data_IF_328524570030
#
_entry.id   IF_328524570030
#
_cell.length_a   1.000
_cell.length_b   1.000
_cell.length_c   1.000
_cell.angle_alpha   90.00
_cell.angle_beta   90.00
_cell.angle_gamma   90.00
#
_symmetry.space_group_name_H-M   'P 1'
#
loop_
_entity.id
_entity.type
_entity.pdbx_description
1 polymer ?
#
# COMPACT_ATOMS: atom_id res chain seq x y z
N UNK A 1 23.03 5.95 53.37
CA UNK A 1 23.84 5.79 52.00
C UNK A 1 24.14 4.46 52.02
N UNK A 2 23.33 3.56 51.31
CA UNK A 2 23.87 3.39 49.89
C UNK A 2 22.58 3.03 49.12
N UNK A 3 22.33 4.15 47.63
CA UNK A 3 21.12 3.50 47.20
C UNK A 3 22.09 2.14 46.07
N UNK A 4 21.29 1.37 45.65
CA UNK A 4 21.45 0.88 44.80
C UNK A 4 20.79 0.75 43.32
N UNK A 5 21.33 0.88 41.99
CA UNK A 5 20.06 0.97 40.89
C UNK A 5 19.08 -0.15 40.48
N UNK A 6 18.33 0.62 40.02
CA UNK A 6 18.12 0.31 38.74
C UNK A 6 18.48 -0.94 37.37
N UNK A 7 18.07 -1.80 36.95
CA UNK A 7 18.40 -2.34 35.87
C UNK A 7 16.88 -2.97 35.30
N UNK A 8 16.29 -1.73 34.67
CA UNK A 8 15.07 -2.31 33.78
C UNK A 8 15.99 -2.87 32.37
N UNK A 9 15.69 -4.02 32.52
CA UNK A 9 15.89 -4.79 31.11
C UNK A 9 14.93 -4.09 30.00
N UNK A 10 15.66 -3.05 29.11
CA UNK A 10 14.82 -3.32 27.80
C UNK A 10 15.08 -4.35 26.80
N UNK A 11 14.42 -5.01 26.15
CA UNK A 11 14.88 -5.72 25.43
C UNK A 11 14.90 -5.34 24.09
N UNK A 12 15.64 -4.69 23.30
CA UNK A 12 15.29 -4.08 22.24
C UNK A 12 14.67 -5.14 21.15
N UNK A 13 13.49 -4.56 20.49
CA UNK A 13 12.64 -5.30 19.45
C UNK A 13 13.63 -5.69 18.24
N UNK A 14 13.65 -6.95 17.92
CA UNK A 14 14.58 -7.32 16.77
C UNK A 14 14.49 -6.42 15.73
N UNK A 15 15.17 -5.88 14.93
CA UNK A 15 15.09 -4.77 13.75
C UNK A 15 14.40 -5.80 12.71
N UNK A 16 13.60 -5.51 12.22
CA UNK A 16 13.15 -5.79 10.57
C UNK A 16 13.86 -5.86 9.74
N UNK A 17 13.69 -6.98 8.74
CA UNK A 17 14.88 -7.42 7.71
C UNK A 17 14.73 -6.45 6.23
N UNK A 18 15.53 -5.71 6.32
CA UNK A 18 15.50 -4.83 4.81
C UNK A 18 16.40 -5.39 4.01
N UNK A 19 15.60 -5.06 2.63
CA UNK A 19 16.36 -5.76 1.46
C UNK A 19 16.13 -4.61 0.32
N UNK A 20 17.19 -5.21 -0.85
CA UNK A 20 17.40 -3.76 -1.63
C UNK A 20 16.51 -4.34 -2.95
N UNK A 21 16.02 -3.67 -3.86
CA UNK A 21 15.54 -4.68 -5.25
C UNK A 21 16.84 -5.15 -5.70
N UNK A 22 17.28 -5.77 -6.35
CA UNK A 22 18.37 -6.41 -7.46
C UNK A 22 17.72 -7.12 -8.68
N UNK A 23 18.81 -7.84 -9.46
CA UNK A 23 18.16 -8.81 -10.29
C UNK A 23 18.07 -10.14 -10.06
N UNK A 24 18.10 -10.33 -8.96
CA UNK A 24 17.75 -11.93 -8.32
C UNK A 24 16.32 -11.44 -7.47
N UNK A 25 15.83 -10.03 -7.03
CA UNK A 25 14.33 -9.62 -7.24
C UNK A 25 14.20 -8.28 -7.20
N UNK A 26 14.18 -7.54 -8.63
CA UNK A 26 13.40 -7.11 -9.61
C UNK A 26 12.18 -6.18 -9.05
N UNK A 27 11.87 -4.39 -8.82
CA UNK A 27 11.24 -3.94 -8.55
C UNK A 27 11.35 -2.69 -9.16
N UNK A 28 10.31 -2.46 -10.37
CA UNK A 28 10.58 -1.30 -11.33
C UNK A 28 9.08 -0.71 -11.25
N UNK A 29 8.96 0.32 -11.35
CA UNK A 29 7.78 1.65 -11.19
C UNK A 29 7.41 2.25 -12.11
N UNK A 30 6.61 2.30 -12.98
CA UNK A 30 6.61 2.62 -14.22
C UNK A 30 5.34 3.87 -14.39
N UNK A 31 5.30 4.77 -15.05
CA UNK A 31 3.85 5.69 -15.39
C UNK A 31 2.74 4.64 -15.76
N UNK A 32 1.65 4.84 -15.46
CA UNK A 32 0.31 3.82 -16.09
C UNK A 32 0.02 4.68 -17.30
N UNK A 33 -0.30 4.60 -18.17
CA UNK A 33 -0.63 5.65 -19.14
C UNK A 33 -2.02 5.92 -19.42
N UNK A 34 -2.72 4.82 -18.76
CA UNK A 34 -4.62 4.43 -18.82
C UNK A 34 -4.55 5.73 -17.62
N UNK A 35 -6.06 6.05 -18.45
CA UNK A 35 -6.81 6.41 -16.97
C UNK A 35 -7.44 5.13 -16.22
N UNK A 36 -7.23 5.69 -14.74
CA UNK A 36 -7.76 4.23 -13.98
C UNK A 36 -9.02 4.96 -12.84
N UNK A 37 -9.89 3.79 -13.31
CA UNK A 37 -11.20 4.16 -12.02
C UNK A 37 -11.34 2.89 -11.36
N UNK A 38 -11.52 2.65 -10.34
CA UNK A 38 -11.82 1.86 -9.59
C UNK A 38 -13.31 2.11 -8.68
N UNK A 39 -13.87 1.06 -8.81
CA UNK A 39 -15.31 1.41 -8.70
C UNK A 39 -15.59 -0.09 -7.47
N UNK A 40 -16.27 0.71 -6.37
CA UNK A 40 -17.30 -0.22 -5.34
C UNK A 40 -18.80 -0.22 -5.22
N UNK A 41 -19.29 -1.02 -4.99
CA UNK A 41 -21.08 -0.44 -5.00
C UNK A 41 -21.77 0.13 -5.39
N UNK A 42 -21.18 0.60 -7.18
CA UNK A 42 -21.68 1.31 -8.24
C UNK A 42 -21.41 2.91 -7.59
N UNK A 43 -20.26 2.82 -6.83
CA UNK A 43 -19.36 4.45 -6.24
C UNK A 43 -18.14 4.20 -7.16
N UNK A 44 -17.25 4.88 -7.61
CA UNK A 44 -16.07 5.88 -7.96
C UNK A 44 -15.26 6.06 -6.98
N UNK A 45 -14.32 5.04 -6.16
CA UNK A 45 -13.63 5.31 -5.17
C UNK A 45 -12.42 6.18 -5.51
N UNK A 46 -11.95 5.85 -7.07
CA UNK A 46 -10.63 6.49 -7.18
C UNK A 46 -10.44 6.89 -8.62
N UNK A 47 -10.27 7.74 -9.43
CA UNK A 47 -10.17 8.26 -10.36
C UNK A 47 -8.86 9.31 -10.98
N UNK A 48 -8.01 8.32 -11.51
CA UNK A 48 -6.63 9.07 -12.09
C UNK A 48 -6.43 8.57 -13.21
N UNK A 49 -5.21 9.37 -13.86
CA UNK A 49 -4.55 9.45 -15.19
C UNK A 49 -2.71 9.55 -14.42
N UNK A 50 -2.54 9.64 -12.92
CA UNK A 50 -1.19 9.51 -12.82
C UNK A 50 -0.81 8.50 -12.20
N UNK A 51 -1.71 7.38 -12.35
CA UNK A 51 -1.55 5.84 -11.48
C UNK A 51 0.24 5.50 -11.94
N UNK A 52 0.70 4.47 -11.10
CA UNK A 52 1.88 3.80 -11.04
C UNK A 52 1.54 2.53 -11.36
N UNK A 53 2.34 1.66 -11.97
CA UNK A 53 2.45 0.37 -12.04
C UNK A 53 3.51 -0.07 -11.92
N UNK A 54 3.43 -1.10 -10.66
CA UNK A 54 5.03 -1.88 -9.84
C UNK A 54 4.88 -3.27 -10.38
N UNK A 55 5.87 -3.41 -10.64
CA UNK A 55 6.44 -5.06 -10.91
C UNK A 55 7.51 -5.60 -9.85
N UNK A 56 6.96 -6.51 -9.34
CA UNK A 56 7.62 -7.29 -8.20
C UNK A 56 8.15 -8.55 -9.47
N UNK A 57 9.25 -8.76 -9.13
CA UNK A 57 9.63 -10.44 -9.74
C UNK A 57 8.93 -10.86 -10.98
N UNK A 58 8.00 -12.17 -10.95
CA UNK A 58 7.33 -12.73 -11.49
C UNK A 58 5.75 -11.91 -10.93
N UNK A 59 5.13 -11.48 -9.98
CA UNK A 59 4.16 -11.48 -10.04
C UNK A 59 3.21 -10.81 -10.99
N UNK A 60 2.03 -10.40 -10.62
CA UNK A 60 1.49 -9.51 -11.72
C UNK A 60 1.55 -7.73 -11.34
N UNK A 61 1.36 -7.19 -12.45
CA UNK A 61 1.64 -5.83 -11.94
C UNK A 61 0.74 -4.91 -10.71
N UNK A 62 1.00 -3.99 -9.98
CA UNK A 62 0.04 -3.65 -9.16
C UNK A 62 0.12 -2.19 -9.80
N UNK A 63 -1.31 -1.68 -9.92
CA UNK A 63 -1.24 -0.59 -10.00
C UNK A 63 -1.76 0.24 -8.47
N UNK A 64 -0.82 1.29 -8.42
CA UNK A 64 -0.94 2.73 -7.18
C UNK A 64 -1.50 3.31 -7.75
N UNK A 65 -2.28 4.25 -7.43
CA UNK A 65 -3.09 5.54 -7.43
C UNK A 65 -2.51 6.40 -6.58
N UNK A 66 -2.39 7.59 -6.74
CA UNK A 66 -1.96 8.99 -5.55
C UNK A 66 -3.32 8.50 -4.94
N UNK A 67 -3.35 8.67 -3.50
CA UNK A 67 -4.08 8.70 -2.72
C UNK A 67 -5.13 10.26 -2.46
N UNK A 68 -4.60 11.34 -3.35
CA UNK A 68 -5.45 12.67 -3.42
C UNK A 68 -6.32 12.28 -4.78
N UNK A 69 -6.35 11.26 -5.37
CA UNK A 69 -7.25 11.02 -6.20
C UNK A 69 -8.53 9.98 -6.22
N UNK A 70 -8.31 9.73 -4.66
CA UNK A 70 -9.31 8.76 -4.27
C UNK A 70 -9.98 9.74 -3.69
N UNK A 71 -11.75 9.01 -3.42
CA UNK A 71 -12.69 9.66 -2.32
C UNK A 71 -12.03 9.38 -1.06
N UNK A 72 -11.42 9.56 0.11
CA UNK A 72 -11.12 9.39 0.93
C UNK A 72 -12.48 9.19 1.87
N UNK A 73 -13.25 9.62 1.90
CA UNK A 73 -14.77 10.09 2.94
C UNK A 73 -15.02 8.07 2.25
N UNK A 74 -14.94 7.22 1.61
CA UNK A 74 -15.38 6.24 1.29
C UNK A 74 -14.55 5.26 1.93
N UNK A 75 -13.76 5.55 2.75
CA UNK A 75 -12.68 4.46 3.16
C UNK A 75 -12.64 5.19 4.53
N UNK A 76 -12.18 3.58 5.23
CA UNK A 76 -11.99 3.67 6.65
C UNK A 76 -10.49 2.89 6.92
N UNK A 77 -9.98 3.61 7.80
CA UNK A 77 -8.40 2.90 7.97
C UNK A 77 -8.49 2.00 9.03
N UNK A 78 -7.69 0.77 8.85
CA UNK A 78 -8.00 -0.31 9.88
C UNK A 78 -6.53 -0.13 10.68
N UNK A 79 -6.61 -0.76 11.68
CA UNK A 79 -5.69 -1.15 12.67
C UNK A 79 -4.59 -2.41 12.13
N UNK A 80 -5.29 -2.74 11.04
CA UNK A 80 -4.19 -3.78 9.90
C UNK A 80 -2.97 -3.53 9.31
N UNK A 81 -2.13 -4.56 9.56
CA UNK A 81 -0.91 -3.70 8.73
C UNK A 81 -0.15 -5.08 8.55
N UNK A 82 0.84 -5.04 7.29
CA UNK A 82 2.04 -6.03 6.65
C UNK A 82 3.32 -5.25 6.73
N UNK A 83 4.24 -6.24 6.92
CA UNK A 83 5.50 -5.96 6.70
C UNK A 83 6.01 -6.51 5.10
N UNK A 84 6.35 -5.62 4.69
CA UNK A 84 7.30 -6.22 3.19
C UNK A 84 8.91 -5.85 3.44
N UNK A 85 9.77 -6.61 3.05
CA UNK A 85 11.41 -6.74 3.57
C UNK A 85 12.21 -5.43 2.35
N UNK A 86 11.25 -5.19 1.38
CA UNK A 86 11.59 -4.16 0.30
C UNK A 86 10.76 -2.97 0.21
N UNK A 87 9.31 -2.83 0.56
CA UNK A 87 8.87 -1.63 1.16
C UNK A 87 8.49 -1.07 2.19
N UNK A 88 8.88 -2.04 3.29
CA UNK A 88 8.27 -1.49 4.54
C UNK A 88 7.11 -1.56 5.20
N UNK A 89 6.33 -0.69 5.74
CA UNK A 89 4.85 -1.35 6.29
C UNK A 89 4.07 -0.40 5.52
N UNK A 90 3.11 -1.44 5.54
CA UNK A 90 1.94 -1.95 4.66
C UNK A 90 1.01 -0.92 5.76
N UNK A 91 -0.12 -0.24 5.16
CA UNK A 91 -1.13 0.05 6.20
C UNK A 91 -2.15 -0.08 5.24
N UNK A 92 -3.95 -0.11 5.83
CA UNK A 92 -4.70 -0.89 5.00
C UNK A 92 -5.93 -0.04 5.54
N UNK A 93 -6.48 0.01 4.48
CA UNK A 93 -8.16 0.68 4.50
C UNK A 93 -9.20 -0.11 4.04
N UNK A 94 -10.48 0.37 4.56
CA UNK A 94 -11.62 -0.46 3.87
C UNK A 94 -12.86 0.18 3.86
N UNK A 95 -13.05 -0.13 2.63
CA UNK A 95 -14.10 0.46 1.42
C UNK A 95 -15.62 0.51 2.32
N UNK A 96 -16.08 1.11 3.09
CA UNK A 96 -17.67 1.12 3.77
C UNK A 96 -18.55 0.89 2.59
N UNK A 97 -18.89 1.52 1.28
CA UNK A 97 -19.97 1.14 0.66
C UNK A 97 -19.98 -0.68 0.30
N UNK A 98 -18.75 -1.29 0.51
CA UNK A 98 -18.16 -2.33 -0.29
C UNK A 98 -18.60 -3.45 1.04
N UNK A 99 -19.05 -3.14 2.38
CA UNK A 99 -19.33 -4.14 3.60
C UNK A 99 -18.34 -5.05 3.89
N UNK A 100 -18.56 -6.49 3.85
CA UNK A 100 -17.57 -7.69 4.16
C UNK A 100 -16.59 -8.15 3.50
N UNK A 101 -16.96 -7.60 2.33
CA UNK A 101 -15.98 -8.25 0.81
C UNK A 101 -14.77 -7.16 0.85
N UNK A 102 -15.07 -5.87 1.15
CA UNK A 102 -14.20 -4.92 1.12
C UNK A 102 -13.51 -4.52 2.44
N UNK A 103 -13.24 -5.21 3.23
CA UNK A 103 -12.74 -5.19 4.50
C UNK A 103 -11.12 -5.09 4.10
N UNK A 104 -10.34 -3.85 4.27
CA UNK A 104 -8.57 -4.11 3.99
C UNK A 104 -8.44 -4.06 2.58
N UNK A 105 -9.60 -3.75 1.79
CA UNK A 105 -9.38 -3.76 0.29
C UNK A 105 -8.45 -3.09 -0.20
N UNK A 106 -7.52 -1.72 0.73
CA UNK A 106 -6.53 -0.92 0.01
C UNK A 106 -5.70 -1.39 0.57
N UNK A 107 -4.25 -1.46 0.51
CA UNK A 107 -3.05 -1.22 1.07
C UNK A 107 -2.20 0.09 0.81
N UNK A 108 -1.49 0.85 1.68
CA UNK A 108 -0.32 2.14 0.72
C UNK A 108 0.64 1.87 1.86
N UNK A 109 2.02 2.35 1.32
CA UNK A 109 3.08 2.43 2.26
C UNK A 109 3.10 4.30 2.48
N UNK A 110 2.99 4.33 3.97
CA UNK A 110 3.39 5.90 3.86
C UNK A 110 4.74 6.15 4.45
N UNK A 111 5.11 5.12 5.00
CA UNK A 111 6.97 5.34 4.70
C UNK A 111 7.39 4.15 4.03
N UNK A 112 7.77 4.23 2.53
CA UNK A 112 8.24 3.18 2.30
C UNK A 112 9.63 3.28 2.54
N UNK A 113 10.51 2.19 1.84
CA UNK A 113 11.94 2.66 1.50
C UNK A 113 12.31 3.22 0.22
N UNK A 114 13.78 4.07 0.52
CA UNK A 114 14.37 4.77 -0.84
C UNK A 114 13.63 4.24 -1.97
N UNK A 115 14.43 3.12 -2.14
CA UNK A 115 14.13 1.97 -3.17
C UNK A 115 12.80 2.18 -4.05
N UNK A 116 11.62 2.30 -3.56
CA UNK A 116 10.34 1.94 -3.77
C UNK A 116 10.07 3.73 -3.40
N UNK A 117 10.35 4.52 -3.25
CA UNK A 117 9.96 5.75 -2.80
C UNK A 117 8.37 6.47 -3.72
N UNK A 118 8.51 6.07 -4.54
CA UNK A 118 7.74 6.75 -5.73
C UNK A 118 6.32 6.46 -5.71
N UNK A 119 5.88 5.29 -4.88
CA UNK A 119 4.90 4.76 -4.27
C UNK A 119 4.39 5.30 -2.42
N UNK A 120 5.08 6.47 -1.93
CA UNK A 120 5.03 7.08 -1.43
C UNK A 120 3.34 7.24 -1.09
N UNK A 121 2.64 7.35 -0.28
CA UNK A 121 1.24 7.35 0.10
C UNK A 121 0.21 7.06 -0.99
N UNK A 122 0.76 6.39 -1.86
CA UNK A 122 -0.46 6.00 -3.34
C UNK A 122 -1.02 4.36 -2.63
N UNK A 123 -2.45 4.22 -2.87
CA UNK A 123 -3.72 3.59 -3.02
C UNK A 123 -2.99 2.20 -3.57
N UNK A 124 -3.30 0.90 -3.49
CA UNK A 124 -3.29 0.03 -3.87
C UNK A 124 -4.96 -0.76 -3.64
N UNK A 125 -5.24 -1.45 -4.75
CA UNK A 125 -6.44 -2.33 -4.21
C UNK A 125 -6.51 -3.83 -4.64
N UNK A 126 -6.87 -4.70 -3.79
CA UNK A 126 -7.17 -6.22 -4.11
C UNK A 126 -7.99 -6.48 -5.39
N UNK A 127 -7.87 -6.48 -6.31
CA UNK A 127 -8.99 -7.05 -7.47
C UNK A 127 -10.25 -7.81 -6.79
N UNK A 128 -10.24 -9.06 -5.91
CA UNK A 128 -10.87 -9.47 -5.49
C UNK A 128 -11.71 -8.98 -4.45
N UNK A 129 -11.62 -7.71 -4.12
CA UNK A 129 -12.41 -6.95 -3.11
C UNK A 129 -12.95 -5.88 -3.31
N UNK A 130 -13.13 -5.23 -4.66
CA UNK A 130 -13.55 -4.12 -5.82
C UNK A 130 -14.12 -4.74 -6.81
N UNK A 131 -15.16 -3.71 -7.23
CA UNK A 131 -16.02 -4.61 -8.10
C UNK A 131 -15.10 -4.66 -9.54
N UNK A 132 -14.62 -3.25 -9.63
CA UNK A 132 -13.56 -3.21 -10.93
C UNK A 132 -12.18 -2.37 -10.88
N UNK A 133 -11.07 -2.53 -11.54
CA UNK A 133 -10.33 -1.99 -11.43
C UNK A 133 -9.76 -1.65 -13.33
N UNK A 134 -10.51 -0.41 -13.46
CA UNK A 134 -10.45 -0.49 -14.96
C UNK A 134 -9.24 0.36 -15.69
N UNK A 135 -8.95 0.03 -16.52
CA UNK A 135 -7.46 1.11 -17.43
C UNK A 135 -8.01 1.66 -19.02
N UNK A 136 -8.67 2.70 -18.68
CA UNK A 136 -9.67 3.13 -20.17
C UNK A 136 -8.52 3.85 -21.02
N UNK A 137 -8.28 4.09 -21.89
CA UNK A 137 -8.01 5.44 -22.53
C UNK A 137 -7.67 6.65 -21.82
N UNK A 138 -6.65 7.35 -21.91
CA UNK A 138 -6.31 7.97 -21.16
C UNK A 138 -6.52 9.78 -21.99
#
# INVERSE_FOLDING_TARGET
MTANAANASGTAKPTKAVKIPGPDHPITIERNPSRVVVKVAGKIVADTRRALTLREASYPGVIYIPREDADMALLARTDHSTYCPYKGDACYYSIAPGGERSINAIWTYEAPYDAVAQIKNHLAFYPDRVDSIEELPG
#
